data_IF_381642469154
#
_entry.id   IF_381642469154
#
_cell.length_a   1.000
_cell.length_b   1.000
_cell.length_c   1.000
_cell.angle_alpha   90.00
_cell.angle_beta   90.00
_cell.angle_gamma   90.00
#
_symmetry.space_group_name_H-M   'P 1'
#
loop_
_entity.id
_entity.type
_entity.pdbx_description
1 polymer ?
#
# COMPACT_ATOMS: atom_id res chain seq x y z
N UNK A 1 24.04 0.13 13.55
CA UNK A 1 22.88 -0.37 13.64
C UNK A 1 21.82 0.80 14.13
N UNK A 2 21.03 0.82 12.88
CA UNK A 2 19.60 1.60 13.39
C UNK A 2 18.95 1.29 13.90
N UNK A 3 18.06 0.84 15.24
CA UNK A 3 16.88 0.27 15.75
C UNK A 3 16.01 0.27 14.62
N UNK A 4 15.46 -1.26 15.12
CA UNK A 4 14.36 -1.49 14.01
C UNK A 4 12.88 -0.26 13.93
N UNK A 5 12.48 0.06 12.99
CA UNK A 5 11.48 1.32 13.12
C UNK A 5 10.52 0.33 13.67
N UNK A 6 10.01 1.22 15.34
CA UNK A 6 8.68 0.45 15.40
C UNK A 6 7.42 0.18 14.97
N UNK A 7 6.95 -0.84 15.17
CA UNK A 7 5.91 -0.77 14.44
C UNK A 7 4.39 -0.08 15.54
N UNK A 8 3.92 0.62 14.60
CA UNK A 8 3.00 1.45 15.78
C UNK A 8 1.83 0.77 14.85
N UNK A 9 1.00 0.87 15.70
CA UNK A 9 -0.63 0.21 15.65
C UNK A 9 -1.19 1.12 16.88
N UNK A 10 -2.39 1.60 17.03
CA UNK A 10 -3.33 1.83 18.05
C UNK A 10 -3.85 0.91 18.80
N UNK A 11 -4.19 -0.41 18.31
CA UNK A 11 -4.53 -1.33 18.80
C UNK A 11 -3.13 -2.09 19.45
N UNK A 12 -1.51 -1.73 19.17
CA UNK A 12 -0.54 -2.45 19.75
C UNK A 12 -0.27 -1.74 20.58
N UNK A 13 -0.24 -0.34 20.53
CA UNK A 13 -0.08 0.63 21.72
C UNK A 13 -1.16 1.10 22.49
N UNK A 14 -1.82 0.69 22.28
CA UNK A 14 -3.46 0.51 23.97
C UNK A 14 -3.67 -0.69 23.87
N UNK A 15 -3.28 -1.52 24.23
CA UNK A 15 -3.63 -2.72 24.56
C UNK A 15 -5.15 -3.22 25.71
N UNK A 16 -5.25 -2.04 26.01
CA UNK A 16 -6.61 -2.68 27.00
C UNK A 16 -7.73 -1.01 26.96
N UNK A 17 -7.78 -0.95 25.10
CA UNK A 17 -9.12 -0.27 24.65
C UNK A 17 -10.02 -1.46 24.78
N UNK A 18 -11.71 -1.12 25.65
CA UNK A 18 -12.33 -2.63 25.53
C UNK A 18 -13.04 -2.86 24.40
N UNK A 19 -13.18 -4.16 24.14
CA UNK A 19 -13.89 -4.51 23.09
C UNK A 19 -15.22 -4.41 22.73
N UNK A 20 -15.98 -4.48 21.98
CA UNK A 20 -17.63 -4.55 21.90
C UNK A 20 -17.52 -5.73 21.95
N UNK A 21 -19.03 -5.44 22.80
CA UNK A 21 -19.94 -7.01 23.03
C UNK A 21 -19.88 -7.39 21.57
N UNK A 22 -19.55 -8.73 21.39
CA UNK A 22 -19.85 -9.41 20.42
C UNK A 22 -21.00 -9.67 19.84
N UNK A 23 -21.44 -9.63 20.74
CA UNK A 23 -23.42 -9.71 20.79
C UNK A 23 -24.20 -8.78 19.93
N UNK A 24 -23.61 -7.57 19.63
CA UNK A 24 -23.57 -5.86 19.00
C UNK A 24 -23.66 -6.73 16.94
N UNK A 25 -23.09 -7.69 16.96
CA UNK A 25 -22.87 -8.25 15.69
C UNK A 25 -24.13 -8.93 14.85
N UNK A 26 -25.15 -9.07 16.03
CA UNK A 26 -25.96 -10.01 15.30
C UNK A 26 -27.07 -9.40 14.08
N UNK A 27 -27.66 -8.46 14.65
CA UNK A 27 -27.85 -7.74 13.07
C UNK A 27 -27.57 -8.16 11.74
N UNK A 28 -25.84 -7.69 11.92
CA UNK A 28 -25.18 -7.96 10.86
C UNK A 28 -25.02 -9.25 10.59
N UNK A 29 -24.54 -10.12 11.25
CA UNK A 29 -25.02 -11.49 11.08
C UNK A 29 -25.96 -12.17 10.34
N UNK A 30 -27.37 -11.93 10.72
CA UNK A 30 -28.87 -12.27 10.08
C UNK A 30 -28.52 -11.66 8.32
N UNK A 31 -28.14 -10.13 8.56
CA UNK A 31 -28.04 -9.17 6.83
C UNK A 31 -27.07 -10.18 5.85
N UNK A 32 -26.06 -10.57 6.65
CA UNK A 32 -24.75 -10.75 5.65
C UNK A 32 -25.92 -12.91 5.32
N UNK A 33 -26.38 -13.60 5.92
CA UNK A 33 -26.93 -14.71 5.58
C UNK A 33 -28.16 -14.39 4.69
N UNK A 34 -28.69 -13.33 5.10
CA UNK A 34 -30.08 -13.13 3.94
C UNK A 34 -29.39 -12.94 2.76
N UNK A 35 -30.19 -13.65 1.60
CA UNK A 35 -30.18 -13.24 0.02
C UNK A 35 -30.71 -12.77 -0.79
N UNK A 36 -30.98 -11.90 0.24
CA UNK A 36 -31.30 -10.39 -0.61
C UNK A 36 -30.35 -9.49 -0.87
N UNK A 37 -30.09 -8.72 -2.14
CA UNK A 37 -29.19 -8.11 -2.67
C UNK A 37 -29.01 -7.04 -2.03
N UNK A 38 -27.92 -6.35 -1.78
CA UNK A 38 -27.59 -5.20 -0.99
C UNK A 38 -28.01 -4.04 -2.16
N UNK A 39 -28.74 -2.96 -2.08
CA UNK A 39 -28.98 -2.15 -3.28
C UNK A 39 -28.42 -0.58 -2.43
N UNK A 40 -27.76 -0.46 -2.13
CA UNK A 40 -27.54 1.04 -1.33
C UNK A 40 -26.52 0.37 0.21
N UNK A 41 -25.61 1.19 0.67
CA UNK A 41 -24.71 1.14 2.22
C UNK A 41 -26.13 0.89 3.05
N UNK A 42 -25.56 -0.36 3.90
CA UNK A 42 -26.70 -0.74 4.95
C UNK A 42 -25.80 -0.50 6.41
N UNK A 43 -25.67 0.07 7.06
CA UNK A 43 -25.29 0.61 8.82
C UNK A 43 -25.80 -0.25 9.38
N UNK A 44 -25.01 -0.73 10.45
CA UNK A 44 -25.58 -1.78 11.66
C UNK A 44 -24.78 -1.20 12.97
N UNK A 45 -24.65 -2.12 14.52
CA UNK A 45 -24.62 -1.67 14.96
C UNK A 45 -22.74 -1.17 15.94
N UNK A 46 -22.25 -2.50 14.61
CA UNK A 46 -21.19 -2.80 13.87
C UNK A 46 -20.49 -3.11 12.79
N UNK A 47 -20.09 -2.19 12.37
CA UNK A 47 -19.95 -2.10 10.61
C UNK A 47 -20.96 -1.95 10.24
N UNK A 48 -20.80 -1.97 8.31
CA UNK A 48 -21.39 -1.44 7.50
C UNK A 48 -21.10 -2.55 6.46
N UNK A 49 -22.59 -2.63 5.80
CA UNK A 49 -22.75 -3.76 4.42
C UNK A 49 -22.41 -2.90 3.30
N UNK A 50 -22.17 -2.51 2.27
CA UNK A 50 -21.75 -1.79 0.97
C UNK A 50 -22.30 -2.22 -0.51
N UNK A 51 -22.94 -1.59 -1.29
CA UNK A 51 -23.86 -1.98 -1.76
C UNK A 51 -22.40 -2.24 -2.99
N UNK A 52 -21.29 -1.72 -2.99
CA UNK A 52 -20.01 -2.81 -3.66
C UNK A 52 -19.47 -3.71 -3.24
N UNK A 53 -20.13 -4.78 -2.35
CA UNK A 53 -19.88 -6.05 -1.76
C UNK A 53 -18.71 -5.79 -0.46
N UNK A 54 -18.04 -4.49 -0.12
CA UNK A 54 -17.04 -4.44 1.45
C UNK A 54 -18.18 -4.22 2.29
N UNK A 55 -17.61 -5.54 3.26
CA UNK A 55 -18.19 -5.70 4.98
C UNK A 55 -17.30 -4.72 5.55
N UNK A 56 -16.96 -3.54 5.61
CA UNK A 56 -16.80 -2.71 6.60
C UNK A 56 -16.82 -2.50 7.75
N UNK A 57 -16.05 -3.22 8.86
CA UNK A 57 -16.09 -3.37 10.55
C UNK A 57 -14.90 -2.94 11.22
N UNK A 58 -14.35 -1.68 10.32
CA UNK A 58 -12.73 -1.01 11.19
C UNK A 58 -13.40 -0.45 11.97
N UNK A 59 -12.34 -0.37 13.15
CA UNK A 59 -12.30 0.36 14.59
C UNK A 59 -13.66 -0.11 14.95
N UNK A 60 -14.10 -1.49 15.15
CA UNK A 60 -14.95 -1.65 15.48
C UNK A 60 -14.97 -2.70 17.17
N UNK A 61 -13.63 -2.91 17.52
CA UNK A 61 -12.57 -3.59 18.37
C UNK A 61 -13.81 -4.82 18.55
N UNK A 62 -13.50 -5.26 17.86
CA UNK A 62 -14.46 -6.86 17.63
C UNK A 62 -13.43 -7.96 18.75
N UNK A 63 -11.95 -8.33 18.70
CA UNK A 63 -11.28 -8.81 18.96
C UNK A 63 -10.93 -10.35 18.51
N UNK A 64 -10.56 -10.78 19.04
CA UNK A 64 -10.85 -12.32 18.83
C UNK A 64 -11.66 -13.07 18.69
N UNK A 65 -13.19 -12.39 19.57
CA UNK A 65 -14.30 -13.56 20.21
C UNK A 65 -15.28 -12.74 19.32
N UNK A 66 -14.92 -11.12 18.77
CA UNK A 66 -15.86 -11.05 17.81
C UNK A 66 -15.36 -11.39 16.24
N UNK A 67 -14.28 -11.92 15.65
CA UNK A 67 -13.92 -12.25 14.19
C UNK A 67 -14.38 -14.17 14.48
N UNK A 68 -14.03 -14.37 15.27
CA UNK A 68 -14.97 -16.04 15.54
C UNK A 68 -16.00 -15.94 15.44
N UNK A 69 -17.25 -14.91 15.70
CA UNK A 69 -18.48 -14.63 15.20
C UNK A 69 -18.80 -14.63 14.25
N UNK A 70 -17.86 -13.19 13.31
CA UNK A 70 -18.11 -12.78 12.44
C UNK A 70 -17.65 -13.80 10.79
N UNK A 71 -16.53 -14.28 10.97
CA UNK A 71 -15.52 -14.96 10.14
C UNK A 71 -16.56 -15.98 9.30
N UNK A 72 -16.56 -17.01 10.01
CA UNK A 72 -17.57 -18.29 9.09
C UNK A 72 -19.30 -17.46 8.21
N UNK A 73 -19.35 -16.65 8.34
CA UNK A 73 -21.09 -15.69 8.15
C UNK A 73 -20.24 -15.13 7.34
N UNK A 74 -19.49 -14.08 7.34
CA UNK A 74 -19.08 -13.14 6.14
C UNK A 74 -18.44 -13.50 5.12
N UNK A 75 -17.59 -15.12 5.66
CA UNK A 75 -16.57 -15.93 4.03
C UNK A 75 -17.94 -17.06 3.21
N UNK A 76 -18.94 -17.31 4.02
CA UNK A 76 -19.91 -17.82 3.40
C UNK A 76 -21.41 -17.34 2.75
N UNK A 77 -21.46 -15.41 2.90
CA UNK A 77 -22.16 -14.64 2.36
C UNK A 77 -21.85 -14.44 1.09
N UNK A 78 -23.29 -13.90 0.52
CA UNK A 78 -22.94 -13.78 -1.22
C UNK A 78 -23.11 -12.78 -1.36
N UNK A 79 -22.67 -11.90 -0.48
CA UNK A 79 -22.85 -10.30 -0.57
C UNK A 79 -21.16 -9.95 -0.57
N UNK A 80 -20.78 -10.43 0.68
CA UNK A 80 -18.77 -10.15 1.10
C UNK A 80 -17.91 -10.29 -0.32
N UNK A 81 -17.85 -9.60 -0.95
CA UNK A 81 -16.73 -9.40 -1.48
C UNK A 81 -15.17 -8.82 -1.07
N UNK A 82 -15.12 -7.93 0.16
CA UNK A 82 -14.12 -7.26 0.31
C UNK A 82 -14.33 -7.08 1.86
N UNK A 83 -13.28 -7.88 2.61
CA UNK A 83 -13.72 -7.82 4.65
C UNK A 83 -12.50 -6.91 4.98
N UNK A 84 -13.02 -5.82 5.49
CA UNK A 84 -12.44 -5.07 6.16
C UNK A 84 -12.20 -4.69 8.07
N UNK A 85 -11.40 -5.23 8.26
CA UNK A 85 -11.20 -5.69 9.62
C UNK A 85 -10.46 -4.46 10.25
N UNK A 86 -9.83 -3.42 9.50
CA UNK A 86 -8.76 -2.81 10.60
C UNK A 86 -8.68 -2.24 12.02
N UNK A 87 -8.02 -2.49 13.03
CA UNK A 87 -8.18 -1.92 13.99
C UNK A 87 -8.72 -2.62 14.73
N UNK A 88 -9.04 -3.73 14.72
CA UNK A 88 -9.77 -4.24 15.67
C UNK A 88 -8.78 -5.26 16.64
N UNK A 89 -8.35 -5.38 17.12
CA UNK A 89 -7.27 -6.20 17.56
C UNK A 89 -7.22 -7.54 17.74
N UNK A 90 -7.62 -8.11 16.71
CA UNK A 90 -7.96 -9.63 16.60
C UNK A 90 -7.35 -10.73 16.57
N UNK A 91 -5.61 -10.40 16.65
CA UNK A 91 -4.10 -10.94 16.81
C UNK A 91 -4.40 -12.47 16.59
N UNK A 92 -3.31 -13.22 16.62
CA UNK A 92 -3.11 -14.24 16.18
C UNK A 92 -4.43 -15.45 16.08
N UNK A 93 -5.08 -15.63 17.04
CA UNK A 93 -6.42 -15.91 16.95
C UNK A 93 -7.08 -15.63 16.32
N UNK A 94 -7.48 -14.48 16.34
CA UNK A 94 -8.47 -13.71 15.06
C UNK A 94 -8.06 -14.39 13.61
N UNK A 95 -6.64 -14.12 13.10
CA UNK A 95 -6.03 -14.38 11.91
C UNK A 95 -5.83 -15.67 11.67
N UNK A 96 -6.11 -16.84 12.70
CA UNK A 96 -5.99 -18.37 12.17
C UNK A 96 -7.96 -17.90 11.89
N UNK A 97 -9.00 -17.78 13.00
CA UNK A 97 -9.92 -17.51 12.12
C UNK A 97 -10.49 -17.59 11.21
N UNK A 98 -9.71 -16.17 10.49
CA UNK A 98 -9.83 -15.68 9.10
C UNK A 98 -9.18 -16.72 8.13
N UNK A 99 -8.11 -17.51 8.84
CA UNK A 99 -7.79 -18.83 7.30
C UNK A 99 -8.77 -19.81 7.59
N UNK A 100 -9.13 -20.04 8.86
CA UNK A 100 -10.45 -21.19 8.85
C UNK A 100 -11.60 -21.09 8.00
N UNK A 101 -11.85 -20.05 7.86
CA UNK A 101 -13.05 -19.39 7.53
C UNK A 101 -12.76 -19.40 5.36
N UNK A 102 -11.68 -19.62 5.39
CA UNK A 102 -11.44 -19.54 3.94
C UNK A 102 -11.41 -20.88 3.29
N UNK A 103 -12.79 -21.83 3.57
CA UNK A 103 -13.02 -22.92 2.57
C UNK A 103 -12.96 -22.25 1.25
N UNK A 104 -13.06 -23.50 0.33
CA UNK A 104 -12.99 -23.85 -0.82
C UNK A 104 -14.67 -22.90 -1.24
N UNK A 105 -14.46 -22.14 -2.24
CA UNK A 105 -16.06 -21.56 -2.93
C UNK A 105 -16.50 -20.16 -1.63
N UNK A 106 -15.70 -19.89 -1.11
CA UNK A 106 -15.78 -18.55 -0.08
C UNK A 106 -15.96 -17.58 -1.59
N UNK A 107 -16.58 -16.01 -1.61
CA UNK A 107 -15.90 -15.10 -2.32
C UNK A 107 -15.78 -14.05 -1.81
N UNK A 108 -14.87 -14.03 -1.07
CA UNK A 108 -13.85 -12.89 -0.54
C UNK A 108 -12.58 -13.04 -1.13
N UNK A 109 -12.17 -11.58 -2.04
CA UNK A 109 -11.31 -11.02 -2.78
C UNK A 109 -9.98 -10.24 -2.35
N UNK A 110 -10.74 -9.40 -1.53
CA UNK A 110 -9.89 -8.49 -0.75
C UNK A 110 -10.12 -8.86 1.50
N UNK A 111 -8.58 -9.23 1.88
CA UNK A 111 -8.65 -9.39 3.04
C UNK A 111 -7.81 -7.37 3.44
N UNK A 112 -8.90 -6.81 4.46
CA UNK A 112 -7.96 -6.17 5.19
C UNK A 112 -7.69 -6.22 6.74
N UNK A 113 -6.77 -6.40 6.96
CA UNK A 113 -6.63 -7.10 8.54
C UNK A 113 -5.46 -5.53 8.96
N UNK A 114 -5.42 -4.73 8.55
CA UNK A 114 -4.30 -3.55 9.30
C UNK A 114 -4.42 -3.39 10.38
N UNK A 115 -3.51 -3.20 11.17
CA UNK A 115 -3.28 -2.66 12.62
C UNK A 115 -4.37 -3.69 13.37
N UNK A 116 -3.99 -4.70 13.66
CA UNK A 116 -4.93 -5.85 14.58
C UNK A 116 -3.97 -6.63 15.22
N UNK A 117 -2.35 -6.49 15.59
CA UNK A 117 -1.57 -6.94 16.80
C UNK A 117 -1.41 -8.88 16.51
N UNK A 118 -1.24 -8.60 14.53
CA UNK A 118 -1.08 -9.76 13.76
C UNK A 118 -0.03 -10.28 13.88
N UNK A 119 1.11 -11.42 14.60
CA UNK A 119 2.18 -11.63 14.72
C UNK A 119 2.60 -12.51 13.81
N UNK A 120 3.88 -13.04 13.83
CA UNK A 120 4.64 -14.03 12.41
C UNK A 120 3.53 -15.52 12.87
N UNK A 121 3.10 -15.59 13.92
CA UNK A 121 1.66 -16.88 13.91
C UNK A 121 0.62 -16.47 13.20
N UNK A 122 -0.09 -15.70 13.14
CA UNK A 122 -1.16 -15.51 12.61
C UNK A 122 -0.81 -14.84 11.39
N UNK A 123 0.29 -14.76 11.03
CA UNK A 123 0.82 -14.76 9.27
C UNK A 123 1.02 -15.62 9.02
N UNK A 124 1.46 -16.81 9.73
CA UNK A 124 1.92 -18.11 8.86
C UNK A 124 0.46 -18.79 8.46
N UNK A 125 -0.58 -18.48 9.87
CA UNK A 125 -1.90 -19.34 9.57
C UNK A 125 -2.18 -19.11 8.18
N UNK A 126 -2.23 -17.43 8.29
CA UNK A 126 -3.03 -17.28 6.85
C UNK A 126 -2.22 -17.22 5.78
N UNK A 127 -0.93 -17.64 5.69
CA UNK A 127 -0.51 -17.85 4.29
C UNK A 127 -0.69 -19.54 4.14
N UNK A 128 -0.49 -20.12 4.84
CA UNK A 128 -0.56 -21.82 4.74
C UNK A 128 -2.05 -22.14 3.77
N UNK A 129 -3.30 -21.14 4.55
CA UNK A 129 -4.75 -21.20 3.73
C UNK A 129 -4.88 -20.61 2.31
N UNK A 130 -4.09 -19.19 2.48
CA UNK A 130 -3.37 -18.74 1.34
C UNK A 130 -2.99 -19.73 0.02
N UNK A 131 -1.90 -20.56 0.66
CA UNK A 131 -1.30 -20.93 -0.76
C UNK A 131 -1.60 -21.73 -1.68
N UNK A 132 -2.91 -22.38 -1.11
CA UNK A 132 -4.01 -22.77 -2.05
C UNK A 132 -4.74 -22.07 -2.27
N UNK A 133 -5.51 -20.84 -1.98
CA UNK A 133 -6.63 -19.99 -2.22
C UNK A 133 -6.27 -19.80 -3.90
N UNK A 134 -7.49 -19.75 -4.49
CA UNK A 134 -7.26 -19.09 -5.63
C UNK A 134 -8.58 -17.91 -6.23
N UNK A 135 -8.93 -17.27 -4.52
CA UNK A 135 -9.75 -16.33 -4.45
C UNK A 135 -9.36 -15.18 -4.08
N UNK A 136 -8.33 -15.02 -3.29
CA UNK A 136 -7.65 -13.85 -2.90
C UNK A 136 -7.29 -12.89 -3.80
N UNK A 137 -7.06 -12.03 -4.12
CA UNK A 137 -6.25 -11.10 -4.76
C UNK A 137 -5.15 -9.72 -4.27
N UNK A 138 -5.81 -9.45 -2.79
CA UNK A 138 -4.91 -8.18 -1.94
C UNK A 138 -5.32 -8.73 -0.75
N UNK A 139 -4.08 -8.59 -0.40
CA UNK A 139 -3.71 -9.08 1.02
C UNK A 139 -3.11 -7.67 1.52
N UNK A 140 -3.31 -7.13 2.63
CA UNK A 140 -3.13 -5.85 3.16
C UNK A 140 -3.08 -6.09 5.42
N UNK A 141 -1.75 -6.36 5.36
CA UNK A 141 -1.26 -6.61 6.72
C UNK A 141 -0.31 -5.96 7.56
N UNK A 142 -0.26 -3.96 7.27
CA UNK A 142 0.18 -2.83 7.59
C UNK A 142 -0.24 -3.18 9.23
N UNK A 143 0.65 -2.43 9.74
CA UNK A 143 0.96 -2.07 11.29
C UNK A 143 0.66 -3.60 11.92
N UNK A 144 0.97 -4.30 11.32
CA UNK A 144 1.14 -5.79 12.03
C UNK A 144 2.37 -6.48 12.53
N UNK A 145 2.46 -6.64 13.73
CA UNK A 145 4.27 -6.94 13.80
C UNK A 145 4.54 -8.66 13.27
N UNK A 146 4.61 -8.82 12.10
CA UNK A 146 4.81 -9.71 11.57
C UNK A 146 5.92 -10.43 11.50
N UNK A 147 7.57 -9.08 11.55
CA UNK A 147 8.41 -9.20 11.56
C UNK A 147 8.95 -9.79 10.52
N UNK A 148 10.33 -10.43 9.84
CA UNK A 148 10.70 -11.44 8.94
C UNK A 148 10.30 -12.59 8.85
N UNK A 149 9.96 -13.31 10.09
CA UNK A 149 9.13 -14.59 10.30
C UNK A 149 8.11 -14.56 9.66
N UNK A 150 7.20 -13.80 9.91
CA UNK A 150 5.90 -14.00 9.00
C UNK A 150 5.74 -13.16 7.70
N UNK A 151 6.87 -12.70 7.22
CA UNK A 151 7.27 -12.60 6.10
C UNK A 151 7.92 -13.63 4.92
N UNK A 152 8.53 -14.57 6.02
CA UNK A 152 9.17 -15.89 5.05
C UNK A 152 7.64 -16.65 5.10
N UNK A 153 7.03 -16.67 5.82
CA UNK A 153 5.85 -17.32 5.79
C UNK A 153 5.07 -17.19 3.99
N UNK A 154 4.73 -15.82 4.39
CA UNK A 154 4.13 -14.63 2.84
C UNK A 154 4.78 -15.54 1.56
N UNK A 155 6.45 -15.24 1.81
CA UNK A 155 7.27 -15.96 0.70
C UNK A 155 7.38 -16.77 0.53
N UNK A 156 6.90 -17.73 1.69
CA UNK A 156 6.55 -19.58 0.67
C UNK A 156 5.15 -19.38 0.61
N UNK A 157 3.73 -19.06 0.89
CA UNK A 157 2.76 -18.89 0.02
C UNK A 157 2.82 -18.51 -0.94
N UNK A 158 3.43 -17.35 -1.47
CA UNK A 158 4.33 -16.76 -2.49
C UNK A 158 4.36 -17.74 -3.90
N UNK A 159 5.33 -18.95 -3.29
CA UNK A 159 5.83 -19.66 -4.18
C UNK A 159 4.70 -20.94 -5.20
N UNK A 160 3.84 -20.91 -4.59
CA UNK A 160 2.49 -21.50 -5.29
C UNK A 160 1.25 -21.01 -5.52
N UNK A 161 1.34 -19.71 -4.72
CA UNK A 161 -0.03 -18.88 -4.57
C UNK A 161 -0.08 -18.00 -6.04
N UNK A 162 -0.94 -18.59 -7.21
CA UNK A 162 -0.37 -17.28 -8.65
C UNK A 162 -2.19 -16.55 -8.32
N UNK A 163 -2.60 -15.93 -7.32
CA UNK A 163 -3.83 -15.48 -7.68
C UNK A 163 -3.97 -13.80 -6.63
N UNK A 164 -2.61 -14.04 -5.73
CA UNK A 164 -2.37 -12.72 -5.27
C UNK A 164 -1.43 -11.77 -5.87
N UNK A 165 -2.21 -10.42 -6.18
CA UNK A 165 -1.54 -9.35 -6.68
C UNK A 165 -1.23 -8.27 -6.07
N UNK A 166 -1.88 -7.93 -4.86
CA UNK A 166 -1.26 -6.73 -4.01
C UNK A 166 -1.22 -7.34 -2.66
N UNK A 167 0.19 -6.96 -2.20
CA UNK A 167 0.57 -7.68 -1.27
C UNK A 167 0.75 -6.23 -0.02
N UNK A 168 0.57 -5.58 1.17
CA UNK A 168 0.71 -4.15 1.97
C UNK A 168 1.16 -5.34 3.17
N UNK A 169 2.50 -4.50 3.32
CA UNK A 169 3.75 -5.30 4.40
C UNK A 169 4.19 -3.51 5.44
N UNK A 170 3.15 -2.73 4.89
CA UNK A 170 4.03 -1.36 5.95
C UNK A 170 3.72 -1.12 7.21
N UNK A 171 5.15 -0.59 7.43
CA UNK A 171 5.50 -0.86 9.11
C UNK A 171 4.81 -2.60 9.85
N UNK A 172 5.59 -3.23 9.04
CA UNK A 172 5.53 -4.66 9.77
C UNK A 172 6.43 -5.06 10.56
N UNK A 173 7.38 -4.64 10.40
CA UNK A 173 8.55 -4.77 11.14
C UNK A 173 9.97 -5.61 9.84
N UNK A 174 9.61 -5.78 8.84
CA UNK A 174 10.35 -6.55 7.57
C UNK A 174 11.67 -5.74 7.56
N UNK A 175 12.61 -6.51 8.15
CA UNK A 175 13.89 -6.33 7.66
C UNK A 175 14.53 -6.63 6.21
N UNK A 176 15.71 -7.02 6.08
CA UNK A 176 16.77 -7.64 4.82
C UNK A 176 16.29 -8.88 4.56
N UNK A 177 15.98 -9.78 5.86
CA UNK A 177 15.91 -11.10 5.45
C UNK A 177 14.49 -11.18 4.92
N UNK A 178 13.39 -11.12 5.43
CA UNK A 178 12.36 -11.05 4.90
C UNK A 178 12.39 -10.06 3.52
N UNK A 179 13.00 -9.50 3.25
CA UNK A 179 13.05 -8.72 1.59
C UNK A 179 13.56 -9.45 0.97
N UNK A 180 14.54 -10.19 1.34
CA UNK A 180 15.54 -11.12 0.61
C UNK A 180 14.82 -12.44 0.37
N UNK A 181 13.65 -12.52 1.48
CA UNK A 181 12.90 -14.33 0.99
C UNK A 181 11.90 -14.10 0.35
N UNK A 182 11.34 -12.40 0.57
CA UNK A 182 10.05 -11.89 -1.10
C UNK A 182 10.95 -12.11 -2.13
N UNK A 183 11.83 -11.49 -2.06
CA UNK A 183 12.04 -11.86 -3.86
C UNK A 183 12.79 -12.87 -4.58
N UNK A 184 12.87 -14.08 -3.54
CA UNK A 184 13.06 -14.95 -4.21
C UNK A 184 11.74 -15.88 -4.43
N UNK A 185 11.22 -15.44 -3.80
CA UNK A 185 9.93 -16.14 -3.90
C UNK A 185 9.14 -15.64 -5.05
N UNK A 186 9.46 -14.18 -5.40
CA UNK A 186 8.78 -13.66 -6.33
C UNK A 186 9.37 -13.99 -7.67
N UNK A 187 10.89 -13.79 -7.63
CA UNK A 187 11.34 -13.93 -9.39
C UNK A 187 11.03 -15.53 -9.67
N UNK A 188 10.20 -16.51 -9.42
CA UNK A 188 9.92 -17.54 -9.69
C UNK A 188 8.54 -17.70 -10.25
N UNK A 189 7.99 -16.82 -10.14
CA UNK A 189 6.61 -16.51 -10.00
C UNK A 189 5.84 -16.29 -11.75
N UNK A 190 5.11 -17.28 -11.80
CA UNK A 190 3.97 -16.94 -13.16
C UNK A 190 3.75 -16.03 -13.45
N UNK A 191 2.40 -15.80 -12.67
CA UNK A 191 2.62 -14.41 -12.59
C UNK A 191 2.96 -13.11 -11.12
N UNK A 192 3.56 -12.01 -11.70
CA UNK A 192 4.10 -10.86 -10.84
C UNK A 192 3.22 -10.53 -10.02
N UNK A 193 3.49 -10.44 -8.82
CA UNK A 193 2.64 -9.51 -7.84
C UNK A 193 3.01 -8.41 -8.25
N UNK A 194 1.70 -7.55 -8.51
CA UNK A 194 1.52 -6.14 -9.15
C UNK A 194 1.49 -5.14 -8.14
N UNK A 195 1.50 -5.06 -6.75
CA UNK A 195 1.64 -3.79 -6.19
C UNK A 195 1.97 -4.39 -4.43
N UNK A 196 3.83 -3.94 -4.34
CA UNK A 196 4.12 -4.24 -2.93
C UNK A 196 4.14 -3.18 -2.58
N UNK A 197 3.43 -2.66 -1.41
CA UNK A 197 3.71 -2.13 -0.04
C UNK A 197 4.45 -2.13 1.15
N UNK A 198 6.05 -1.54 1.36
CA UNK A 198 6.66 -1.45 2.30
C UNK A 198 7.02 -0.59 2.75
N UNK A 199 6.07 0.37 2.93
CA UNK A 199 6.43 1.65 3.79
C UNK A 199 6.79 1.75 4.91
N UNK A 200 7.57 2.52 5.70
CA UNK A 200 7.37 2.41 7.38
C UNK A 200 8.28 1.40 7.77
N UNK A 201 9.25 0.54 7.38
CA UNK A 201 10.02 -0.83 7.90
C UNK A 201 11.43 -0.15 7.86
N UNK A 202 11.73 1.46 7.87
CA UNK A 202 13.55 1.80 7.37
C UNK A 202 14.31 1.13 7.29
N UNK A 203 14.05 0.72 5.98
CA UNK A 203 14.80 0.43 4.65
C UNK A 203 15.70 1.41 4.45
N UNK A 204 17.31 0.69 4.78
CA UNK A 204 18.16 2.49 4.18
C UNK A 204 18.38 2.01 2.89
N UNK A 205 19.65 2.74 2.31
CA UNK A 205 20.03 2.72 1.37
C UNK A 205 20.70 0.86 0.57
N UNK A 206 21.50 0.67 1.65
CA UNK A 206 21.54 -0.93 1.59
C UNK A 206 20.36 -1.78 1.42
N UNK A 207 19.20 -1.71 1.64
CA UNK A 207 18.20 -2.34 0.86
C UNK A 207 18.10 -1.88 -0.82
N UNK A 208 18.17 -1.23 -1.35
CA UNK A 208 18.21 -0.54 -2.32
C UNK A 208 18.56 -1.57 -3.79
N UNK A 209 19.54 -2.24 -3.67
CA UNK A 209 19.61 -3.39 -4.37
C UNK A 209 18.71 -5.02 -4.39
N UNK A 210 17.66 -5.01 -3.33
CA UNK A 210 16.92 -5.92 -3.29
C UNK A 210 15.91 -4.96 -3.47
N UNK A 211 15.78 -3.83 -3.67
CA UNK A 211 14.15 -3.27 -3.87
C UNK A 211 14.41 -2.87 -5.36
N UNK A 212 15.28 -2.59 -6.26
CA UNK A 212 15.63 -2.85 -7.66
C UNK A 212 15.45 -4.25 -8.41
N UNK A 213 15.69 -5.43 -7.60
CA UNK A 213 15.49 -6.55 -7.98
C UNK A 213 14.00 -7.04 -7.82
N UNK A 214 13.46 -6.36 -7.08
CA UNK A 214 12.03 -6.52 -7.15
C UNK A 214 11.35 -6.17 -8.33
N UNK A 215 11.68 -4.92 -8.89
CA UNK A 215 11.20 -4.32 -9.58
C UNK A 215 12.17 -4.91 -11.18
N UNK A 216 13.06 -5.51 -11.21
CA UNK A 216 14.04 -5.81 -12.47
C UNK A 216 13.71 -7.40 -12.41
N UNK A 217 13.36 -8.28 -11.73
CA UNK A 217 13.18 -9.31 -12.02
C UNK A 217 12.29 -10.29 -11.36
N UNK A 218 11.91 -9.52 -10.36
CA UNK A 218 10.17 -10.46 -10.26
C UNK A 218 9.31 -9.74 -10.61
N UNK A 219 9.20 -8.21 -11.44
CA UNK A 219 8.69 -7.85 -12.37
C UNK A 219 7.01 -7.28 -11.47
N UNK A 220 7.34 -6.65 -10.35
CA UNK A 220 7.07 -6.20 -9.34
C UNK A 220 6.42 -4.48 -10.33
N UNK A 221 5.37 -3.85 -10.78
CA UNK A 221 5.25 -3.02 -11.11
C UNK A 221 4.85 -1.58 -10.57
N UNK A 222 4.03 -1.88 -8.94
CA UNK A 222 3.40 -1.08 -8.10
C UNK A 222 4.66 -0.78 -6.96
N UNK A 223 5.57 -0.77 -6.67
CA UNK A 223 6.32 -0.32 -5.45
C UNK A 223 6.07 0.61 -4.60
N UNK A 224 6.00 0.66 -3.40
CA UNK A 224 5.07 1.61 -2.23
C UNK A 224 6.34 1.47 -1.50
N UNK A 225 6.91 2.96 -1.26
CA UNK A 225 8.20 2.50 -0.09
C UNK A 225 8.10 4.17 0.91
N UNK A 226 7.02 4.70 1.48
CA UNK A 226 7.05 6.00 1.74
C UNK A 226 7.37 6.03 3.24
N UNK A 227 7.84 6.32 3.88
CA UNK A 227 8.33 6.72 4.85
C UNK A 227 9.65 5.93 5.52
N UNK A 228 10.79 5.79 4.48
CA UNK A 228 11.92 4.72 4.77
C UNK A 228 13.03 5.49 4.78
N UNK A 229 14.38 5.08 4.63
CA UNK A 229 15.40 5.83 4.50
C UNK A 229 16.63 5.70 3.20
N UNK A 230 15.72 5.30 2.15
CA UNK A 230 16.34 5.08 0.74
C UNK A 230 17.94 6.38 1.14
N UNK A 231 17.14 7.34 1.02
CA UNK A 231 18.44 8.70 0.55
C UNK A 231 18.43 9.19 -0.95
N UNK A 232 19.28 9.46 -1.23
CA UNK A 232 19.77 10.21 -2.84
C UNK A 232 20.40 8.73 -3.12
N UNK A 233 21.16 7.96 -3.01
CA UNK A 233 22.03 6.73 -3.12
C UNK A 233 20.80 5.52 -3.32
N UNK A 234 19.85 5.46 -2.74
CA UNK A 234 18.47 3.99 -3.12
C UNK A 234 17.67 4.53 -4.15
N UNK A 235 17.83 5.74 -4.33
CA UNK A 235 16.74 6.50 -4.96
C UNK A 235 17.88 5.82 -6.36
N UNK A 236 18.86 6.44 -6.57
CA UNK A 236 19.81 6.43 -7.77
C UNK A 236 19.90 5.12 -8.10
N UNK A 237 19.73 4.42 -7.06
CA UNK A 237 19.97 2.55 -7.96
C UNK A 237 18.53 1.97 -8.11
N UNK A 238 17.09 2.55 -7.51
CA UNK A 238 15.76 1.84 -7.79
C UNK A 238 15.81 2.99 -9.66
N UNK A 239 16.25 4.36 -9.77
CA UNK A 239 16.40 4.98 -10.92
C UNK A 239 16.88 4.03 -11.95
N UNK A 240 17.98 3.22 -11.84
CA UNK A 240 18.59 2.42 -12.96
C UNK A 240 17.37 1.29 -13.43
N UNK A 241 16.70 0.78 -12.68
CA UNK A 241 15.59 -0.69 -13.15
C UNK A 241 14.20 -0.23 -13.09
N UNK A 242 14.23 1.43 -13.25
CA UNK A 242 12.89 1.86 -13.33
C UNK A 242 12.91 2.50 -14.81
N UNK A 243 13.55 2.35 -16.00
CA UNK A 243 13.66 3.65 -16.85
C UNK A 243 13.61 2.84 -18.49
N UNK A 244 13.31 1.31 -18.27
CA UNK A 244 12.43 0.48 -19.13
C UNK A 244 10.99 1.11 -19.95
N UNK A 245 10.80 1.60 -20.88
CA UNK A 245 9.88 2.36 -21.17
C UNK A 245 8.93 0.98 -21.64
N UNK A 246 9.21 -0.05 -22.15
CA UNK A 246 8.23 -1.09 -21.94
C UNK A 246 7.52 -1.86 -21.48
N UNK A 247 7.93 -1.48 -19.75
CA UNK A 247 7.38 -1.74 -18.96
C UNK A 247 7.23 -0.74 -17.75
N UNK A 248 6.67 0.08 -17.47
CA UNK A 248 6.34 1.37 -17.09
C UNK A 248 6.25 0.73 -15.57
N UNK A 249 6.40 1.72 -14.42
CA UNK A 249 6.38 1.46 -12.95
C UNK A 249 6.00 2.88 -12.17
N UNK A 250 5.61 2.29 -10.86
CA UNK A 250 4.56 3.07 -10.33
C UNK A 250 5.34 3.29 -8.94
N UNK A 251 6.06 4.60 -8.54
CA UNK A 251 7.23 4.31 -7.48
C UNK A 251 6.62 5.71 -6.70
N UNK A 252 6.22 4.78 -5.26
CA UNK A 252 5.71 5.54 -4.17
C UNK A 252 7.63 6.11 -3.09
N UNK A 253 8.00 7.08 -3.13
CA UNK A 253 8.94 7.10 -2.59
C UNK A 253 9.18 8.62 -1.57
N UNK A 254 7.52 9.42 -1.10
CA UNK A 254 7.60 9.99 -0.02
C UNK A 254 8.21 10.18 1.00
N UNK A 255 9.06 10.65 1.88
CA UNK A 255 9.81 10.80 3.52
C UNK A 255 10.69 9.74 3.11
N UNK A 256 11.85 9.65 2.19
CA UNK A 256 13.04 8.94 1.97
C UNK A 256 14.06 9.65 2.45
N UNK A 257 14.14 10.81 2.81
CA UNK A 257 15.30 11.99 2.72
C UNK A 257 16.15 12.01 1.20
N UNK A 258 15.40 11.74 0.10
CA UNK A 258 15.76 12.08 -1.11
C UNK A 258 15.80 13.31 -1.38
N UNK A 259 16.99 14.08 -1.80
CA UNK A 259 17.70 15.47 -2.14
C UNK A 259 17.45 15.92 -3.53
N UNK A 260 17.99 16.79 -4.57
CA UNK A 260 18.02 17.05 -5.88
C UNK A 260 19.24 15.84 -6.39
N UNK A 261 20.05 15.13 -5.78
CA UNK A 261 20.94 14.06 -6.45
C UNK A 261 20.05 13.02 -6.66
N UNK A 262 19.33 12.67 -6.16
CA UNK A 262 18.84 11.32 -6.56
C UNK A 262 17.10 11.31 -7.21
N UNK A 263 16.54 12.55 -7.05
CA UNK A 263 15.42 13.51 -7.90
C UNK A 263 16.13 13.68 -9.16
N UNK A 264 17.25 14.00 -9.41
CA UNK A 264 17.95 14.28 -10.53
C UNK A 264 18.02 12.62 -11.28
N UNK A 265 18.50 11.34 -10.32
CA UNK A 265 18.60 9.86 -11.10
C UNK A 265 17.06 9.74 -11.29
N UNK A 266 16.33 10.20 -10.57
CA UNK A 266 14.93 9.64 -10.92
C UNK A 266 14.00 10.21 -12.12
N UNK A 267 15.26 11.57 -12.27
CA UNK A 267 14.58 12.40 -13.74
C UNK A 267 15.00 11.28 -14.90
N UNK A 268 16.20 10.92 -15.03
CA UNK A 268 17.02 10.19 -15.97
C UNK A 268 16.40 8.94 -16.20
N UNK A 269 15.59 8.19 -15.40
CA UNK A 269 14.73 7.48 -15.51
C UNK A 269 13.12 7.89 -16.05
N UNK A 270 12.87 9.02 -16.10
CA UNK A 270 10.82 9.20 -16.15
C UNK A 270 10.80 8.68 -17.07
N UNK A 271 11.65 8.17 -18.80
CA UNK A 271 10.98 7.10 -20.07
C UNK A 271 9.90 5.75 -19.35
N UNK A 272 10.71 4.95 -18.20
CA UNK A 272 9.77 4.03 -17.52
C UNK A 272 8.98 4.39 -16.17
N UNK A 273 8.55 5.63 -16.13
CA UNK A 273 7.90 5.67 -15.11
C UNK A 273 6.64 6.42 -15.21
N UNK A 274 5.40 5.80 -14.88
CA UNK A 274 4.41 6.12 -14.77
C UNK A 274 3.62 7.27 -13.89
N UNK A 275 4.11 6.73 -12.14
CA UNK A 275 3.81 7.47 -10.90
C UNK A 275 5.19 7.61 -10.67
N UNK A 276 5.73 8.89 -10.09
CA UNK A 276 6.60 9.06 -8.87
C UNK A 276 5.91 10.18 -7.64
N UNK A 277 5.67 9.14 -6.86
CA UNK A 277 5.60 10.31 -5.55
C UNK A 277 6.63 10.33 -4.38
N UNK A 278 6.63 11.80 -4.18
CA UNK A 278 8.75 12.07 -3.63
C UNK A 278 7.79 12.95 -2.50
N UNK A 279 6.34 13.44 -2.55
CA UNK A 279 5.83 14.19 -1.47
C UNK A 279 5.88 13.33 -0.02
N UNK A 280 5.25 14.46 1.12
CA UNK A 280 5.51 13.76 2.53
C UNK A 280 4.59 13.16 2.49
N UNK A 281 4.45 11.59 3.14
CA UNK A 281 3.63 11.01 3.96
C UNK A 281 3.23 11.09 4.94
N UNK A 282 1.70 11.12 5.45
CA UNK A 282 0.97 11.05 6.71
C UNK A 282 1.54 10.70 7.90
N UNK A 283 2.64 9.42 7.62
CA UNK A 283 3.55 9.00 8.55
C UNK A 283 4.68 9.31 9.01
N UNK A 284 5.24 10.19 8.39
CA UNK A 284 6.87 10.68 8.59
C UNK A 284 6.78 11.00 9.64
N UNK A 285 6.49 11.69 10.36
CA UNK A 285 6.32 12.38 11.72
C UNK A 285 6.41 11.06 12.62
N UNK A 286 5.57 9.95 12.82
CA UNK A 286 4.99 9.44 13.48
C UNK A 286 6.27 7.98 13.41
N UNK A 287 6.78 7.71 12.68
CA UNK A 287 8.07 7.20 12.47
C UNK A 287 9.73 7.46 11.89
N UNK A 288 9.42 9.21 12.61
CA UNK A 288 11.05 9.52 12.54
C UNK A 288 11.81 9.78 11.14
N UNK A 289 10.90 9.21 9.46
CA UNK A 289 11.68 9.27 8.48
C UNK A 289 11.64 10.34 7.99
N UNK A 290 12.69 10.35 7.22
CA UNK A 290 13.58 11.73 6.38
C UNK A 290 12.74 12.46 5.43
N UNK A 291 12.07 13.77 5.49
CA UNK A 291 11.98 14.57 4.70
C UNK A 291 12.61 14.09 3.13
N UNK A 292 11.70 14.45 2.02
CA UNK A 292 12.46 14.59 0.80
C UNK A 292 12.74 16.38 0.88
N UNK A 293 14.13 16.32 -0.30
CA UNK A 293 14.30 17.95 -0.03
C UNK A 293 15.01 18.18 -1.77
N UNK A 294 13.99 17.54 -2.59
CA UNK A 294 14.41 17.98 -3.76
C UNK A 294 14.83 18.75 -4.44
N UNK A 295 13.82 20.14 -4.08
CA UNK A 295 14.31 21.59 -4.44
C UNK A 295 14.02 22.00 -5.46
N UNK A 296 14.51 23.22 -5.63
CA UNK A 296 13.70 23.32 -6.97
C UNK A 296 14.82 22.99 -8.16
N UNK A 297 16.40 23.03 -7.71
CA UNK A 297 17.54 21.93 -9.00
C UNK A 297 16.46 20.48 -8.83
N UNK A 298 16.22 19.77 -8.51
CA UNK A 298 16.03 18.38 -8.69
C UNK A 298 14.31 18.40 -9.52
N UNK A 299 13.42 19.47 -9.36
CA UNK A 299 12.45 19.40 -10.32
C UNK A 299 12.77 20.28 -11.32
N UNK A 300 13.81 21.05 -11.49
CA UNK A 300 14.40 21.00 -12.83
C UNK A 300 14.89 20.11 -13.34
N UNK A 301 15.38 19.26 -13.00
CA UNK A 301 15.66 18.17 -13.98
C UNK A 301 14.41 16.97 -14.07
N UNK A 302 13.47 17.18 -13.31
CA UNK A 302 12.19 16.68 -13.82
C UNK A 302 11.42 17.25 -14.68
N UNK A 303 11.51 18.62 -14.95
CA UNK A 303 11.01 19.48 -15.85
C UNK A 303 11.71 19.15 -17.32
N UNK A 304 12.77 19.07 -17.21
CA UNK A 304 13.39 18.52 -18.56
C UNK A 304 13.64 17.53 -19.17
N UNK A 305 12.70 16.38 -18.16
CA UNK A 305 12.48 14.75 -18.53
C UNK A 305 11.05 14.72 -18.77
N UNK A 306 10.27 15.42 -18.77
CA UNK A 306 8.91 15.09 -18.55
C UNK A 306 8.36 15.21 -20.03
N UNK A 307 8.74 15.78 -20.86
CA UNK A 307 8.26 15.82 -22.74
C UNK A 307 8.63 14.55 -22.74
N UNK A 308 7.48 14.18 -23.75
CA UNK A 308 7.33 12.47 -23.80
C UNK A 308 7.65 11.10 -22.97
N UNK A 309 7.59 11.71 -21.93
CA UNK A 309 7.70 11.02 -20.29
C UNK A 309 6.08 10.27 -20.41
N UNK A 310 5.97 8.68 -19.80
CA UNK A 310 4.90 8.35 -19.71
C UNK A 310 4.02 8.85 -18.22
N UNK A 311 4.81 9.42 -17.76
CA UNK A 311 4.41 10.36 -16.73
C UNK A 311 3.04 10.86 -16.42
N UNK A 312 2.29 9.99 -15.43
CA UNK A 312 0.71 10.33 -15.33
C UNK A 312 -0.03 11.49 -13.86
N UNK A 313 0.98 10.79 -13.15
CA UNK A 313 1.08 11.30 -11.80
C UNK A 313 2.95 11.56 -10.93
N UNK A 314 2.74 12.88 -10.07
CA UNK A 314 4.13 13.69 -9.91
C UNK A 314 3.01 13.94 -8.87
N UNK A 315 3.63 13.48 -7.22
CA UNK A 315 3.53 14.25 -6.27
C UNK A 315 4.97 15.07 -5.65
N UNK A 316 4.74 16.46 -5.21
CA UNK A 316 5.89 16.86 -4.98
C UNK A 316 5.45 17.73 -3.85
N UNK A 317 4.26 17.68 -3.04
CA UNK A 317 3.99 18.13 -1.41
C UNK A 317 5.13 18.06 -0.61
N UNK A 318 5.57 19.32 -0.24
CA UNK A 318 6.54 19.19 0.89
C UNK A 318 8.03 18.77 0.52
N UNK A 319 8.67 18.81 -1.04
CA UNK A 319 9.61 18.18 -1.04
C UNK A 319 10.90 19.78 -1.53
N UNK A 320 10.40 21.01 -0.63
CA UNK A 320 11.46 22.17 -0.48
C UNK A 320 11.23 22.80 -2.25
N UNK A 321 9.97 22.66 -3.13
CA UNK A 321 9.78 23.03 -4.14
C UNK A 321 9.10 24.61 -3.90
N UNK A 322 10.21 25.52 -4.80
CA UNK A 322 9.48 27.04 -4.58
C UNK A 322 8.80 27.09 -5.87
N UNK A 323 7.66 28.29 -6.18
CA UNK A 323 7.66 29.62 -7.11
C UNK A 323 8.65 29.01 -8.66
N UNK A 324 10.09 29.04 -8.12
CA UNK A 324 10.62 28.84 -9.64
C UNK A 324 10.82 27.17 -9.99
N UNK A 325 10.67 26.78 -9.09
CA UNK A 325 10.59 25.40 -9.81
C UNK A 325 9.58 24.75 -10.35
N UNK A 326 8.04 25.05 -9.72
CA UNK A 326 7.12 24.76 -10.14
C UNK A 326 7.01 25.83 -11.54
N UNK A 327 7.38 27.23 -11.83
CA UNK A 327 6.97 27.56 -12.98
C UNK A 327 7.73 26.64 -14.19
N UNK A 328 8.67 26.41 -13.79
CA UNK A 328 9.99 25.53 -14.68
C UNK A 328 8.88 24.07 -15.33
N UNK A 329 8.41 23.54 -13.88
CA UNK A 329 7.79 22.23 -14.38
C UNK A 329 6.66 22.53 -14.87
N UNK A 330 5.85 23.40 -14.69
CA UNK A 330 4.90 24.04 -15.55
C UNK A 330 4.84 24.39 -17.36
N UNK A 331 5.66 24.92 -17.17
CA UNK A 331 6.58 25.59 -18.90
C UNK A 331 6.58 24.19 -19.53
N UNK A 332 7.10 23.17 -18.92
CA UNK A 332 7.57 21.61 -19.45
C UNK A 332 6.37 20.81 -20.02
N UNK A 333 4.95 21.05 -19.37
CA UNK A 333 3.60 20.79 -19.51
C UNK A 333 3.06 21.05 -21.01
N UNK A 334 3.60 20.11 -22.29
CA UNK A 334 3.25 19.94 -23.48
C UNK A 334 1.25 19.76 -23.63
N UNK A 335 0.67 19.88 -24.72
CA UNK A 335 -0.21 19.76 -24.95
C UNK A 335 -0.65 18.31 -25.06
N UNK A 336 0.54 16.92 -25.51
CA UNK A 336 0.38 15.82 -25.44
C UNK A 336 1.01 15.31 -24.54
N UNK A 337 1.01 16.23 -22.80
CA UNK A 337 1.37 15.16 -22.22
C UNK A 337 0.52 14.40 -21.64
N UNK A 338 0.64 13.18 -20.83
CA UNK A 338 -0.09 12.23 -19.86
C UNK A 338 -0.22 12.35 -19.00
N UNK A 339 0.32 13.49 -18.05
CA UNK A 339 -0.24 14.35 -16.74
C UNK A 339 -1.22 14.61 -16.08
N UNK A 340 -1.88 13.34 -15.13
CA UNK A 340 -3.02 13.38 -14.95
C UNK A 340 -3.21 14.67 -13.86
N UNK A 341 -2.22 14.50 -12.83
CA UNK A 341 -2.19 14.87 -11.21
C UNK A 341 -0.41 15.26 -11.14
N UNK A 342 -0.26 16.84 -10.56
CA UNK A 342 0.72 17.29 -9.82
C UNK A 342 0.67 18.10 -8.77
N UNK A 343 1.06 17.13 -7.27
CA UNK A 343 0.70 17.13 -5.83
C UNK A 343 1.40 18.56 -5.68
N UNK A 344 1.24 19.80 -4.88
CA UNK A 344 1.98 20.66 -5.16
C UNK A 344 1.96 21.55 -3.39
N UNK A 345 2.69 21.79 -2.88
CA UNK A 345 2.82 22.62 -1.72
C UNK A 345 1.81 22.96 -1.13
N UNK A 346 1.55 23.69 -0.12
CA UNK A 346 0.57 25.00 0.31
C UNK A 346 1.18 26.13 -0.18
N UNK A 347 2.37 26.33 0.52
CA UNK A 347 3.36 27.50 0.10
C UNK A 347 3.09 27.98 -1.39
N UNK A 348 2.68 26.92 -2.75
CA UNK A 348 2.52 27.58 -4.04
C UNK A 348 1.41 28.56 -4.25
N UNK A 349 1.67 29.78 -4.95
CA UNK A 349 0.26 30.49 -5.34
C UNK A 349 -0.86 29.88 -5.97
N UNK A 350 -1.88 30.01 -5.83
CA UNK A 350 -3.13 29.41 -6.58
C UNK A 350 -2.97 29.78 -7.97
N UNK A 351 -2.39 31.02 -8.36
CA UNK A 351 -2.48 30.49 -9.69
C UNK A 351 -1.87 29.49 -11.01
N UNK A 352 -0.59 29.36 -10.15
CA UNK A 352 0.50 27.79 -10.45
C UNK A 352 -0.51 27.25 -10.39
N UNK A 353 -0.95 26.72 -9.66
CA UNK A 353 -1.81 25.44 -9.65
C UNK A 353 -3.13 25.15 -10.46
N UNK A 354 -4.08 26.60 -10.30
CA UNK A 354 -4.93 26.64 -11.38
C UNK A 354 -4.36 26.36 -13.08
N UNK A 355 -3.08 27.00 -13.14
CA UNK A 355 -2.31 26.66 -14.35
C UNK A 355 -2.15 25.28 -14.83
N UNK A 356 -1.79 24.33 -13.82
CA UNK A 356 -1.67 22.84 -14.04
C UNK A 356 -3.03 22.54 -13.82
N UNK A 357 -3.84 22.58 -13.45
CA UNK A 357 -5.29 22.04 -13.81
C UNK A 357 -6.00 22.20 -14.83
N UNK A 358 -5.14 23.15 -15.86
CA UNK A 358 -6.18 23.91 -17.28
C UNK A 358 -5.20 22.67 -18.12
N UNK A 359 -4.24 21.98 -18.01
CA UNK A 359 -3.14 21.55 -18.78
C UNK A 359 -2.89 19.83 -18.37
N UNK A 360 -3.25 19.54 -16.79
CA UNK A 360 -3.63 18.13 -16.68
C UNK A 360 -4.82 17.21 -17.47
N UNK A 361 -4.40 16.34 -17.75
CA UNK A 361 -5.96 15.01 -18.12
C UNK A 361 -6.45 15.00 -17.54
N UNK A 362 -7.93 13.99 -17.19
CA UNK A 362 -8.63 13.85 -16.56
C UNK A 362 -8.04 12.55 -15.96
N UNK A 363 -8.01 12.27 -14.79
CA UNK A 363 -7.34 11.43 -13.73
C UNK A 363 -8.57 10.28 -13.80
N UNK A 364 -7.08 8.94 -14.23
CA UNK A 364 -7.86 7.30 -14.81
C UNK A 364 -8.92 6.93 -13.11
N UNK A 365 -9.65 6.08 -13.09
CA UNK A 365 -9.72 5.30 -12.23
C UNK A 365 -8.96 4.57 -11.42
N UNK A 366 -8.66 4.40 -9.99
CA UNK A 366 -8.51 3.86 -9.31
C UNK A 366 -8.57 2.11 -9.55
N UNK A 367 -7.21 1.36 -9.46
CA UNK A 367 -7.75 0.36 -9.88
C UNK A 367 -8.16 -0.29 -8.62
N UNK A 368 -9.26 -1.57 -9.02
CA UNK A 368 -10.10 -2.10 -7.88
C UNK A 368 -9.68 -2.39 -6.40
N UNK A 369 -8.63 -2.93 -6.38
CA UNK A 369 -8.11 -3.37 -5.19
C UNK A 369 -7.59 -2.41 -4.75
N UNK A 370 -7.52 -0.93 -4.86
CA UNK A 370 -7.13 -0.01 -4.21
C UNK A 370 -8.24 0.91 -3.79
N UNK A 371 -9.58 0.64 -4.85
CA UNK A 371 -10.55 1.37 -4.35
C UNK A 371 -11.36 0.58 -3.11
N UNK A 372 -11.20 -0.89 -3.12
CA UNK A 372 -11.83 -1.19 -2.15
C UNK A 372 -11.18 -1.08 -0.80
N UNK A 373 -10.23 -0.63 -0.48
CA UNK A 373 -9.52 0.13 0.88
C UNK A 373 -9.20 1.70 0.79
N UNK A 374 -10.12 2.07 -0.22
CA UNK A 374 -10.08 3.59 -0.42
C UNK A 374 -10.66 4.31 1.06
N UNK A 375 -11.66 4.11 1.42
CA UNK A 375 -12.25 4.60 2.89
C UNK A 375 -11.40 4.51 3.94
N UNK A 376 -10.45 3.57 4.01
CA UNK A 376 -9.46 3.46 5.19
C UNK A 376 -8.07 2.98 4.89
N UNK A 377 -7.41 3.62 3.81
CA UNK A 377 -6.21 3.29 3.49
C UNK A 377 -5.89 4.99 3.04
N UNK A 378 -5.83 5.92 3.33
CA UNK A 378 -5.67 7.19 3.41
C UNK A 378 -4.34 7.88 4.66
#
# INVERSE_FOLDING_TARGET
>A
MTQPTPVRCPAVEHPDLPLADPARLDPLLVRLESPLPVAADEAFPLGTVRADGRIDLCKQGLGAAGATRLLPVAAASPHAVHLLLGTNAVGDRGARTVADALVPGHGLRTLYLGCNRIGPDGVTALAETLASDETVHALWLKRNPAGDDGVRALAAMLRTNATLRTLDLVNTGIGPDGLRALLEALTGRSRPLERLFLGGNGLTAEAAPLLAALVRDAGVRELYLPANHLGDEGAAVLAAVAGDPGRPVRLGLGGNGIGPVGTRALAGALGGIEMLDLGRPPSERSLGAPANTSGDAGVHALAAALPGSPLRRLELRHTGLTGRGAKALLSAVEERSCLEYVGLGPGLPRKVKRSFARRLRPASAAHPDLRAIGSVYR
#
